data_IF_730315770752
#
_entry.id   IF_730315770752
#
_cell.length_a   1.000
_cell.length_b   1.000
_cell.length_c   1.000
_cell.angle_alpha   90.00
_cell.angle_beta   90.00
_cell.angle_gamma   90.00
#
_symmetry.space_group_name_H-M   'P 1'
#
loop_
_entity.id
_entity.type
_entity.pdbx_description
1 polymer ?
#
# COMPACT_ATOMS: atom_id res chain seq x y z
N UNK A 1 23.98 22.91 -48.13
CA UNK A 1 23.84 24.20 -46.36
C UNK A 1 22.77 24.00 -45.81
N UNK A 2 22.55 23.96 -44.50
CA UNK A 2 21.19 24.43 -43.74
C UNK A 2 20.09 23.80 -43.78
N UNK A 3 19.21 22.90 -42.53
CA UNK A 3 19.83 22.84 -41.09
C UNK A 3 18.94 22.29 -40.68
N UNK A 4 19.05 21.11 -39.12
CA UNK A 4 17.41 20.21 -39.28
C UNK A 4 17.38 20.94 -37.43
N UNK A 5 15.89 21.32 -37.64
CA UNK A 5 15.22 21.91 -36.77
C UNK A 5 14.67 20.41 -35.59
N UNK A 6 15.35 19.92 -34.38
CA UNK A 6 14.43 19.19 -33.84
C UNK A 6 13.69 19.78 -32.64
N UNK A 7 12.34 19.79 -32.89
CA UNK A 7 11.67 20.09 -32.03
C UNK A 7 11.65 19.39 -30.93
N UNK A 8 12.58 19.43 -29.82
CA UNK A 8 11.95 18.48 -28.18
C UNK A 8 11.12 19.21 -27.39
N UNK A 9 9.97 18.57 -27.67
CA UNK A 9 9.04 19.12 -26.56
C UNK A 9 9.93 18.44 -25.13
N UNK A 10 9.71 19.35 -24.20
CA UNK A 10 9.86 18.95 -23.18
C UNK A 10 8.42 18.78 -21.98
N UNK A 11 7.99 17.84 -22.05
CA UNK A 11 7.12 17.34 -21.33
C UNK A 11 7.75 17.51 -19.79
N UNK A 12 7.50 18.80 -19.06
CA UNK A 12 7.62 19.53 -17.94
C UNK A 12 6.29 18.27 -16.84
N UNK A 13 6.26 17.35 -17.16
CA UNK A 13 5.73 16.47 -15.75
C UNK A 13 5.47 17.11 -14.57
N UNK A 14 4.89 18.03 -13.98
CA UNK A 14 4.92 19.14 -12.78
C UNK A 14 3.71 17.74 -12.17
N UNK A 15 4.53 16.68 -11.37
CA UNK A 15 4.38 16.43 -10.45
C UNK A 15 3.62 17.39 -9.10
N UNK A 16 2.57 17.38 -9.28
CA UNK A 16 1.95 18.55 -8.22
C UNK A 16 2.16 17.42 -6.68
N UNK A 17 2.95 17.83 -5.44
CA UNK A 17 2.71 17.44 -4.06
C UNK A 17 1.23 17.02 -3.85
N UNK A 18 1.15 15.90 -3.97
CA UNK A 18 -0.52 15.54 -3.04
C UNK A 18 -0.01 15.40 -1.82
N UNK A 19 -0.37 16.82 -0.87
CA UNK A 19 -0.50 17.12 0.30
C UNK A 19 -1.48 15.93 0.57
N UNK A 20 -1.34 14.76 0.67
CA UNK A 20 -2.15 13.44 0.96
C UNK A 20 -2.76 13.71 2.66
N UNK A 21 -3.56 14.44 3.22
CA UNK A 21 -4.36 14.08 5.04
C UNK A 21 -3.22 13.50 5.01
N UNK A 22 -2.65 13.57 6.62
CA UNK A 22 -1.74 12.93 7.32
C UNK A 22 -1.84 11.26 7.94
N UNK A 23 -3.20 11.30 7.45
CA UNK A 23 -3.79 9.30 8.11
C UNK A 23 -4.05 9.16 6.63
N UNK A 24 -3.70 9.21 5.29
CA UNK A 24 -4.72 8.49 4.01
C UNK A 24 -3.80 8.02 3.01
N UNK A 25 -3.12 7.05 3.26
CA UNK A 25 -2.48 6.51 1.48
C UNK A 25 -2.71 7.08 0.24
N UNK A 26 -1.32 7.35 -0.53
CA UNK A 26 -1.51 7.97 -2.07
C UNK A 26 -2.93 7.27 -2.44
N UNK A 27 -3.59 8.27 -3.46
CA UNK A 27 -4.64 7.37 -4.08
C UNK A 27 -4.18 5.93 -5.28
N UNK A 28 -2.88 5.63 -5.66
CA UNK A 28 -2.33 4.73 -6.74
C UNK A 28 -2.25 3.36 -5.49
N UNK A 29 -2.12 3.98 -3.88
CA UNK A 29 -2.38 2.61 -3.41
C UNK A 29 -3.70 1.97 -2.91
N UNK A 30 -4.67 3.05 -2.98
CA UNK A 30 -6.18 2.61 -2.81
C UNK A 30 -6.38 1.71 -4.26
N UNK A 31 -5.82 2.41 -5.86
CA UNK A 31 -6.05 2.05 -6.38
C UNK A 31 -5.02 0.44 -6.95
N UNK A 32 -4.18 0.16 -6.01
CA UNK A 32 -3.54 -1.26 -6.02
C UNK A 32 -4.40 -2.10 -5.14
N UNK A 33 -4.87 -1.81 -4.03
CA UNK A 33 -5.70 -2.56 -3.07
C UNK A 33 -6.78 -3.04 -3.63
N UNK A 34 -7.51 -1.72 -4.90
CA UNK A 34 -8.74 -2.38 -5.24
C UNK A 34 -7.90 -3.21 -6.81
N UNK A 35 -7.59 -3.12 -7.41
CA UNK A 35 -7.02 -3.82 -8.30
C UNK A 35 -6.61 -5.24 -8.36
N UNK A 36 -6.18 -5.69 -6.42
CA UNK A 36 -6.01 -6.53 -6.20
C UNK A 36 -6.54 -7.28 -5.49
N UNK A 37 -7.78 -6.80 -5.05
CA UNK A 37 -9.31 -7.05 -4.70
C UNK A 37 -8.67 -7.40 -3.35
N UNK A 38 -8.09 -6.41 -2.63
CA UNK A 38 -7.64 -6.01 -1.10
C UNK A 38 -8.72 -5.68 -0.37
N UNK A 39 -9.05 -5.34 0.87
CA UNK A 39 -9.62 -4.47 1.25
C UNK A 39 -8.70 -3.33 1.30
N UNK A 40 -9.55 -2.27 1.00
CA UNK A 40 -8.66 -1.28 1.21
C UNK A 40 -8.00 -0.85 2.41
N UNK A 41 -9.13 -0.84 3.78
CA UNK A 41 -8.51 -0.72 4.83
C UNK A 41 -7.64 -1.49 5.41
N UNK A 42 -7.48 -2.60 4.90
CA UNK A 42 -6.43 -3.71 5.51
C UNK A 42 -5.17 -3.31 5.20
N UNK A 43 -5.70 -2.87 3.59
CA UNK A 43 -4.08 -2.33 3.31
C UNK A 43 -3.27 -1.23 3.24
N UNK A 44 -4.38 -0.42 4.32
CA UNK A 44 -4.11 1.11 5.39
C UNK A 44 -3.27 0.22 5.89
N UNK A 45 -3.94 0.05 7.16
CA UNK A 45 -3.38 -1.07 8.20
C UNK A 45 -2.06 -1.19 7.89
N UNK A 46 -2.00 -2.33 7.65
CA UNK A 46 -0.71 -3.25 6.59
C UNK A 46 0.88 -1.83 6.22
N UNK A 47 -0.05 -0.89 5.51
CA UNK A 47 1.32 0.33 4.86
C UNK A 47 1.67 1.18 6.11
N UNK A 48 0.54 1.13 6.69
CA UNK A 48 1.17 2.36 7.82
C UNK A 48 2.08 1.41 9.04
N UNK A 49 1.90 0.35 9.05
CA UNK A 49 2.73 -0.93 9.59
C UNK A 49 4.22 -0.70 9.00
N UNK A 50 4.11 -0.89 7.86
CA UNK A 50 5.85 -1.14 6.91
C UNK A 50 6.33 0.79 6.64
N UNK A 51 5.57 1.54 6.78
CA UNK A 51 6.13 2.79 6.26
C UNK A 51 6.26 4.08 7.77
N UNK A 52 5.33 3.49 8.69
CA UNK A 52 5.30 3.86 9.99
C UNK A 52 4.00 5.53 9.77
N UNK A 53 4.00 5.51 10.96
CA UNK A 53 3.36 6.51 11.05
C UNK A 53 3.67 7.86 11.85
N UNK A 54 3.84 9.10 10.36
CA UNK A 54 3.27 9.42 9.75
C UNK A 54 3.95 8.40 8.51
N UNK A 55 3.43 7.96 7.57
CA UNK A 55 4.10 6.91 6.46
C UNK A 55 4.98 7.81 5.39
N UNK A 56 6.46 7.44 5.70
CA UNK A 56 7.21 7.38 4.68
C UNK A 56 7.18 7.48 3.20
N UNK A 57 7.29 7.66 2.19
CA UNK A 57 6.97 8.10 0.84
C UNK A 57 7.43 7.11 0.35
N UNK A 58 6.70 6.35 -0.90
CA UNK A 58 6.60 5.55 -1.74
C UNK A 58 6.12 5.08 -2.82
N UNK A 59 6.73 4.88 -3.71
CA UNK A 59 6.51 4.74 -5.43
C UNK A 59 5.12 4.11 -5.76
N UNK A 60 4.17 4.10 -6.77
CA UNK A 60 3.01 3.09 -6.86
C UNK A 60 3.46 1.87 -7.12
N UNK A 61 4.71 1.67 -7.91
CA UNK A 61 4.76 0.16 -8.07
C UNK A 61 5.51 -0.60 -7.01
N UNK A 62 5.58 -0.12 -5.89
CA UNK A 62 5.61 -0.62 -4.19
C UNK A 62 4.27 -0.47 -3.95
N UNK A 63 3.33 0.07 -3.75
CA UNK A 63 2.09 -0.34 -3.56
C UNK A 63 1.17 -1.19 -4.30
N UNK A 64 1.40 -1.30 -5.60
CA UNK A 64 1.34 -2.36 -6.66
C UNK A 64 1.83 -3.87 -6.15
N UNK A 65 2.76 -3.69 -6.25
CA UNK A 65 3.40 -5.01 -5.55
C UNK A 65 3.48 -5.71 -4.06
N UNK A 66 3.36 -4.46 -3.12
CA UNK A 66 2.69 -5.43 -2.00
C UNK A 66 0.98 -5.32 -1.61
N UNK A 67 0.41 -4.81 -2.55
CA UNK A 67 -1.36 -5.04 -2.54
C UNK A 67 -1.32 -6.91 -3.09
N UNK A 68 -0.73 -7.45 -4.43
CA UNK A 68 -0.68 -7.93 -5.19
C UNK A 68 0.44 -9.12 -3.96
N UNK A 69 0.90 -8.87 -3.57
CA UNK A 69 1.84 -10.03 -2.26
C UNK A 69 0.35 -9.91 -1.25
N UNK A 70 -0.17 -8.85 -0.52
CA UNK A 70 -1.18 -9.43 0.02
C UNK A 70 -2.12 -10.32 -0.08
N UNK A 71 -2.59 -9.87 -1.39
CA UNK A 71 -3.61 -10.85 -2.49
C UNK A 71 -3.34 -12.41 -2.14
N UNK A 72 -1.69 -12.54 -2.52
CA UNK A 72 -1.42 -13.60 -2.38
C UNK A 72 -1.43 -14.35 -1.23
N UNK A 73 -1.13 -13.75 -0.46
CA UNK A 73 -1.08 -14.44 0.87
C UNK A 73 -2.73 -14.60 1.45
N UNK A 74 -3.41 -13.50 1.31
CA UNK A 74 -4.71 -14.25 1.91
C UNK A 74 -5.42 -15.36 1.14
N UNK A 75 -4.93 -15.36 0.06
CA UNK A 75 -5.46 -16.34 -1.13
C UNK A 75 -4.78 -17.81 0.10
N UNK A 76 -3.49 -17.37 0.32
CA UNK A 76 -2.67 -19.08 0.23
C UNK A 76 -3.70 -19.26 1.77
N UNK A 77 -3.85 -18.22 2.83
CA UNK A 77 -4.57 -18.57 3.79
C UNK A 77 -5.81 -18.84 3.80
N UNK A 78 -6.62 -18.96 3.26
CA UNK A 78 -8.00 -18.74 2.74
C UNK A 78 -8.85 -17.99 3.00
N UNK A 79 -8.86 -16.82 3.24
CA UNK A 79 -9.26 -15.88 3.52
C UNK A 79 -9.02 -15.12 4.87
N UNK A 80 -8.19 -15.93 5.90
CA UNK A 80 -7.57 -15.59 7.09
C UNK A 80 -7.09 -14.38 7.26
N UNK A 81 -7.14 -12.94 7.18
CA UNK A 81 -6.91 -11.89 7.51
C UNK A 81 -5.39 -11.87 8.23
N UNK A 82 -5.78 -12.06 9.35
CA UNK A 82 -4.42 -12.07 10.34
C UNK A 82 -3.47 -12.87 10.19
N UNK A 83 -4.06 -14.16 9.45
CA UNK A 83 -2.84 -14.77 9.15
C UNK A 83 -2.29 -14.74 7.70
N UNK A 84 -2.88 -14.20 7.49
CA UNK A 84 -2.03 -13.59 5.88
C UNK A 84 -1.37 -12.34 6.20
N UNK A 85 -1.67 -11.39 7.07
CA UNK A 85 -0.84 -10.46 7.33
C UNK A 85 0.08 -10.70 8.06
N UNK A 86 0.15 -11.63 9.45
CA UNK A 86 1.41 -12.34 9.52
C UNK A 86 2.06 -12.87 8.65
N UNK A 87 1.51 -13.92 7.69
CA UNK A 87 2.67 -14.42 6.49
C UNK A 87 3.51 -13.06 6.06
N UNK A 88 2.59 -12.12 5.57
CA UNK A 88 3.08 -11.30 4.82
C UNK A 88 4.11 -10.02 5.20
N UNK A 89 4.02 -10.10 6.49
CA UNK A 89 5.17 -8.94 7.11
C UNK A 89 6.12 -9.90 7.85
N UNK A 90 6.41 -10.84 7.76
CA UNK A 90 7.62 -12.09 8.04
C UNK A 90 7.85 -12.97 7.25
N UNK A 91 7.09 -13.35 6.34
CA UNK A 91 7.52 -14.33 5.16
C UNK A 91 6.69 -15.87 5.42
N UNK A 92 6.62 -15.77 6.66
CA UNK A 92 6.47 -17.39 7.44
C UNK A 92 5.06 -16.82 8.96
N UNK A 93 4.58 -17.55 9.88
CA UNK A 93 3.50 -17.10 10.41
C UNK A 93 4.53 -17.69 11.55
N UNK A 94 4.56 -16.41 12.54
CA UNK A 94 4.98 -16.35 13.59
C UNK A 94 4.17 -15.92 15.10
N UNK A 95 4.11 -16.59 15.59
CA UNK A 95 2.96 -16.79 17.15
C UNK A 95 3.17 -15.11 17.87
N UNK A 96 1.75 -14.81 18.25
CA UNK A 96 2.22 -13.77 18.89
C UNK A 96 2.94 -12.46 18.24
N UNK A 97 3.58 -12.04 16.79
CA UNK A 97 3.77 -11.21 16.31
C UNK A 97 2.95 -9.77 16.48
N UNK A 98 3.91 -8.62 17.46
CA UNK A 98 3.43 -7.96 17.99
C UNK A 98 3.21 -6.41 16.73
N UNK A 99 4.05 -7.15 15.25
CA UNK A 99 3.08 -6.08 14.15
C UNK A 99 2.22 -6.56 13.33
N UNK A 100 1.53 -7.76 13.33
CA UNK A 100 0.35 -8.23 13.23
C UNK A 100 -0.55 -7.55 14.52
N UNK A 101 -0.12 -7.89 15.70
CA UNK A 101 -1.19 -7.04 16.42
C UNK A 101 -1.78 -6.03 16.11
N UNK A 102 -0.45 -4.66 16.12
CA UNK A 102 -0.66 -3.65 15.61
C UNK A 102 -1.96 -3.05 14.37
N UNK A 103 -1.29 -4.03 13.24
CA UNK A 103 -1.91 -3.71 12.20
C UNK A 103 -3.67 -4.17 12.50
N UNK A 104 -4.19 -5.51 13.43
CA UNK A 104 -5.32 -6.03 13.58
C UNK A 104 -6.06 -4.46 14.30
N UNK A 105 -5.09 -3.75 15.45
CA UNK A 105 -5.53 -3.48 16.05
C UNK A 105 -6.13 -1.90 15.28
N UNK A 106 -5.37 -1.32 14.50
CA UNK A 106 -5.60 -0.10 13.69
C UNK A 106 -6.98 -0.61 12.80
N UNK A 107 -7.06 -1.59 12.28
CA UNK A 107 -7.90 -1.89 11.53
C UNK A 107 -9.18 -2.01 12.06
N UNK A 108 -9.53 -2.96 13.01
CA UNK A 108 -10.55 -3.06 14.00
C UNK A 108 -11.21 -1.42 14.54
N UNK A 109 -10.22 -0.84 14.91
CA UNK A 109 -10.83 0.61 15.41
C UNK A 109 -11.10 1.43 14.34
N UNK A 110 -11.80 1.45 13.21
CA UNK A 110 -11.86 1.96 12.12
C UNK A 110 -13.08 1.25 11.44
N UNK A 111 -12.58 0.02 11.65
CA UNK A 111 -14.19 -0.66 11.08
C UNK A 111 -15.49 -0.38 12.45
N UNK A 112 -15.06 -0.39 13.60
CA UNK A 112 -16.71 -0.11 14.73
C UNK A 112 -16.65 1.51 14.50
N UNK A 113 -16.35 2.37 13.74
CA UNK A 113 -16.67 3.78 13.79
C UNK A 113 -17.73 3.45 12.37
N UNK A 114 -18.32 2.58 11.46
CA UNK A 114 -18.51 2.66 11.12
C UNK A 114 -20.01 1.62 10.98
#
# INVERSE_FOLDING_TARGET
>A
MNGKLRLTAVLLGLVAPLLTSAGTLPLCAEDAAQKSAVESLLFEAVMLQELGDPPIEATCTFYANRAAFLASALKANRGDRWLAVNQFLNGHAVPNDPKTRRVRTFYESKTSDQ
#
